data_IF_727565164378
#
_entry.id   IF_727565164378
#
_cell.length_a   1.000
_cell.length_b   1.000
_cell.length_c   1.000
_cell.angle_alpha   90.00
_cell.angle_beta   90.00
_cell.angle_gamma   90.00
#
_symmetry.space_group_name_H-M   'P 1'
#
loop_
_entity.id
_entity.type
_entity.pdbx_description
1 polymer ?
#
# COMPACT_ATOMS: atom_id res chain seq x y z
N UNK A 1 -4.81 -15.34 -6.35
CA UNK A 1 -3.96 -14.88 -5.37
C UNK A 1 -4.24 -14.58 -4.79
N UNK A 2 -3.42 -14.44 -3.45
CA UNK A 2 -3.53 -14.15 -1.91
C UNK A 2 -3.91 -12.82 -2.01
N UNK A 3 -5.09 -12.05 -1.36
CA UNK A 3 -5.49 -10.77 -1.01
C UNK A 3 -4.78 -10.55 0.21
N UNK A 4 -3.91 -9.78 0.30
CA UNK A 4 -3.44 -9.46 2.12
C UNK A 4 -3.88 -8.28 2.76
N UNK A 5 -4.33 -8.29 3.47
CA UNK A 5 -4.22 -6.86 4.22
C UNK A 5 -2.98 -6.36 4.84
N UNK A 6 -2.61 -4.61 4.47
CA UNK A 6 -1.65 -4.26 4.74
C UNK A 6 -1.53 -2.75 5.36
N UNK A 7 -0.89 -1.89 6.40
CA UNK A 7 -1.23 -0.97 6.31
C UNK A 7 0.14 -0.05 5.81
N UNK A 8 -0.39 1.37 5.10
CA UNK A 8 1.08 1.73 4.86
C UNK A 8 1.88 2.73 5.69
N UNK A 9 3.26 2.36 5.46
CA UNK A 9 4.12 3.00 6.68
C UNK A 9 4.29 4.42 5.88
N UNK A 10 4.50 4.78 4.72
CA UNK A 10 4.97 5.47 3.80
C UNK A 10 5.39 5.26 2.66
N UNK A 11 5.01 6.53 1.99
CA UNK A 11 4.89 6.37 0.55
C UNK A 11 5.72 7.00 0.01
N UNK A 12 6.60 7.36 -0.82
CA UNK A 12 8.06 8.04 -1.68
C UNK A 12 7.40 7.58 -3.26
N UNK A 13 7.10 8.98 -4.00
CA UNK A 13 6.83 9.17 -5.20
C UNK A 13 8.51 8.94 -5.84
N UNK A 14 8.12 7.99 -6.50
CA UNK A 14 9.62 7.55 -7.61
C UNK A 14 9.53 8.59 -8.93
N UNK A 15 8.32 8.25 -9.52
CA UNK A 15 7.91 9.11 -10.39
C UNK A 15 6.42 9.74 -10.28
N UNK A 16 6.47 11.49 -9.58
CA UNK A 16 4.95 11.67 -9.48
C UNK A 16 3.95 12.08 -10.91
N UNK A 17 4.78 12.12 -12.11
CA UNK A 17 4.11 12.44 -13.35
C UNK A 17 3.18 11.12 -13.53
N UNK A 18 3.89 9.83 -13.86
CA UNK A 18 3.17 8.87 -13.78
C UNK A 18 2.76 8.20 -12.77
N UNK A 19 2.48 8.92 -11.36
CA UNK A 19 1.88 8.21 -10.16
C UNK A 19 2.74 7.00 -9.84
N UNK A 20 4.02 7.03 -9.96
CA UNK A 20 4.76 5.80 -9.80
C UNK A 20 5.49 5.75 -8.25
N UNK A 21 5.21 4.92 -7.35
CA UNK A 21 5.15 4.88 -5.67
C UNK A 21 5.80 3.68 -5.34
N UNK A 22 7.13 4.37 -4.41
CA UNK A 22 7.50 3.15 -3.57
C UNK A 22 6.92 3.10 -2.18
N UNK A 23 5.82 2.13 -2.21
CA UNK A 23 4.98 1.94 -0.71
C UNK A 23 5.79 1.14 0.30
N UNK A 24 6.38 1.82 1.67
CA UNK A 24 6.44 0.57 2.44
C UNK A 24 5.62 0.18 3.09
N UNK A 25 4.86 -0.98 3.00
CA UNK A 25 3.57 -1.62 3.60
C UNK A 25 4.11 -2.81 4.67
N UNK A 26 3.73 -2.62 5.36
CA UNK A 26 3.33 -3.63 6.94
C UNK A 26 2.50 -4.74 6.54
N UNK A 27 2.62 -5.68 6.51
CA UNK A 27 1.40 -7.00 5.91
C UNK A 27 1.07 -7.38 7.64
N UNK A 28 -0.31 -7.69 7.33
CA UNK A 28 -1.14 -8.37 8.79
C UNK A 28 -0.43 -9.74 9.17
N UNK A 29 -0.41 -10.20 8.36
CA UNK A 29 1.05 -11.89 8.30
C UNK A 29 1.85 -11.55 8.63
N UNK A 30 2.79 -10.31 8.18
CA UNK A 30 4.11 -10.66 8.79
C UNK A 30 4.37 -9.03 9.71
N UNK A 31 3.47 -9.14 11.02
CA UNK A 31 3.76 -8.03 11.45
C UNK A 31 5.56 -7.92 12.23
N UNK A 32 5.93 -6.98 11.77
CA UNK A 32 6.95 -6.50 12.21
C UNK A 32 8.52 -6.46 11.01
N UNK A 33 7.92 -6.95 9.46
CA UNK A 33 8.81 -6.51 8.63
C UNK A 33 7.90 -6.22 7.70
N UNK A 34 8.41 -4.19 7.83
CA UNK A 34 7.64 -3.76 6.41
C UNK A 34 8.35 -3.93 5.26
N UNK A 35 7.69 -4.19 4.25
CA UNK A 35 8.19 -4.22 2.85
C UNK A 35 8.07 -3.12 1.96
N UNK A 36 8.78 -3.16 1.23
CA UNK A 36 8.60 -2.01 0.17
C UNK A 36 7.78 -2.42 -1.20
N UNK A 37 7.47 -2.07 -1.67
CA UNK A 37 6.61 -2.53 -3.35
C UNK A 37 6.74 -0.95 -3.96
N UNK A 38 7.15 -1.70 -5.69
CA UNK A 38 7.13 -0.60 -6.15
C UNK A 38 5.49 -0.47 -6.41
N UNK A 39 4.38 0.29 -6.74
CA UNK A 39 3.09 0.39 -7.38
C UNK A 39 3.03 1.93 -7.91
N UNK A 40 2.36 1.31 -9.28
CA UNK A 40 1.82 2.27 -10.05
C UNK A 40 0.53 2.17 -9.90
N UNK A 41 -0.11 3.82 -9.30
CA UNK A 41 -1.36 4.24 -8.98
C UNK A 41 -2.25 5.42 -9.95
N UNK A 42 -3.38 5.02 -9.50
CA UNK A 42 -4.38 6.14 -10.36
C UNK A 42 -4.19 7.25 -9.58
N UNK A 43 -4.08 7.68 -8.11
CA UNK A 43 -4.16 8.71 -7.58
C UNK A 43 -2.78 8.24 -6.46
N UNK A 44 -2.67 9.41 -6.34
CA UNK A 44 -1.02 10.32 -5.21
C UNK A 44 -1.33 9.70 -4.01
N UNK A 45 -0.09 9.16 -2.83
CA UNK A 45 -0.25 8.74 -1.45
C UNK A 45 0.31 9.80 -0.70
N UNK A 46 -0.09 9.86 0.63
CA UNK A 46 0.29 10.87 1.56
C UNK A 46 0.64 10.32 2.88
N UNK A 47 1.47 10.31 3.25
CA UNK A 47 2.38 9.63 4.38
C UNK A 47 1.28 10.60 5.89
N UNK A 48 0.50 11.52 5.95
CA UNK A 48 -0.15 11.97 6.86
C UNK A 48 -0.93 11.22 7.59
N UNK A 49 -1.42 9.95 7.05
CA UNK A 49 -2.73 8.99 7.19
C UNK A 49 -2.39 7.97 8.03
N UNK A 50 -2.78 7.35 8.63
CA UNK A 50 -2.96 5.50 8.58
C UNK A 50 -3.49 5.22 7.40
N UNK A 51 -3.30 4.36 6.57
CA UNK A 51 -4.23 4.30 5.54
C UNK A 51 -4.17 2.56 5.63
N UNK A 52 -5.01 1.48 5.60
CA UNK A 52 -5.39 0.33 5.55
C UNK A 52 -5.51 -0.13 4.03
N UNK A 53 -4.85 -0.31 3.16
CA UNK A 53 -4.87 -1.62 1.87
C UNK A 53 -5.41 -2.82 1.78
N UNK A 54 -6.50 -3.28 0.82
CA UNK A 54 -6.08 -4.53 0.67
C UNK A 54 -5.29 -4.16 -0.73
N UNK A 55 -4.17 -5.45 -0.33
CA UNK A 55 -2.84 -5.86 -1.37
C UNK A 55 -2.96 -6.88 -2.36
N UNK A 56 -3.02 -6.88 -3.41
CA UNK A 56 -2.75 -8.29 -4.19
C UNK A 56 -1.43 -8.64 -4.52
N UNK A 57 -0.70 -9.63 -4.15
CA UNK A 57 0.45 -9.73 -4.99
C UNK A 57 0.74 -11.04 -5.23
N UNK A 58 1.32 -11.04 -7.02
CA UNK A 58 1.58 -11.84 -7.90
C UNK A 58 3.49 -12.26 -7.66
N UNK A 59 3.93 -13.26 -7.39
CA UNK A 59 5.75 -13.08 -7.14
C UNK A 59 6.38 -11.95 -6.19
N UNK A 60 5.63 -11.48 -5.71
CA UNK A 60 6.07 -10.66 -4.33
C UNK A 60 5.92 -9.24 -5.35
N UNK A 61 5.10 -8.94 -6.35
CA UNK A 61 5.00 -7.59 -6.89
C UNK A 61 3.62 -7.72 -6.50
N UNK A 62 3.08 -6.48 -6.54
CA UNK A 62 1.58 -5.68 -6.45
C UNK A 62 1.44 -5.67 -8.00
N UNK A 63 -0.28 -6.21 -7.82
CA UNK A 63 -0.28 -6.25 -8.99
C UNK A 63 -2.07 -5.33 -8.47
N UNK A 64 -2.07 -5.43 -7.79
CA UNK A 64 -3.55 -4.58 -7.44
C UNK A 64 -3.42 -3.62 -5.76
N UNK A 65 -3.85 -2.51 -5.55
CA UNK A 65 -3.46 -1.71 -4.12
C UNK A 65 -4.83 -1.36 -4.28
N UNK A 66 -5.82 -1.02 -2.90
CA UNK A 66 -6.73 -0.81 -2.83
C UNK A 66 -7.30 -0.17 -1.31
N UNK A 67 -7.35 0.87 -1.06
CA UNK A 67 -6.90 1.64 0.07
C UNK A 67 -8.79 0.74 0.89
N UNK A 68 -8.60 0.87 2.13
CA UNK A 68 -9.77 -0.02 3.29
C UNK A 68 -10.56 1.43 3.07
N UNK A 69 -11.35 1.51 2.68
CA UNK A 69 -12.56 2.80 4.12
C UNK A 69 -12.41 2.39 5.64
N UNK A 70 -11.34 3.22 6.32
CA UNK A 70 -11.94 2.55 7.85
C UNK A 70 -13.45 3.05 8.16
N UNK A 71 -14.44 3.06 8.19
CA UNK A 71 -15.41 4.17 8.66
C UNK A 71 -15.50 4.59 9.91
N UNK A 72 -15.25 5.78 10.24
CA UNK A 72 -15.06 6.15 11.84
C UNK A 72 -16.23 5.49 12.56
N UNK A 73 -16.05 4.53 13.42
CA UNK A 73 -17.47 4.47 14.47
C UNK A 73 -17.61 5.27 15.10
N UNK A 74 -18.58 6.34 15.15
CA UNK A 74 -19.06 7.34 16.22
C UNK A 74 -19.22 6.96 17.53
#
# INVERSE_FOLDING_TARGET
MPVLKATLVSANAVDEVHNLWELTLMLDDDLGNPKKYLVRSTYAFKNSELKRFKVTLKNNEVKRIEQIQIEAVD
#
